data_IF_490488434773
#
_entry.id   IF_490488434773
#
_cell.length_a   1.000
_cell.length_b   1.000
_cell.length_c   1.000
_cell.angle_alpha   90.00
_cell.angle_beta   90.00
_cell.angle_gamma   90.00
#
_symmetry.space_group_name_H-M   'P 1'
#
loop_
_entity.id
_entity.type
_entity.pdbx_description
1 polymer ?
#
# COMPACT_ATOMS: atom_id res chain seq x y z
N UNK A 1 -1.28 6.50 15.93
CA UNK A 1 -1.94 5.99 14.79
C UNK A 1 -1.57 4.61 14.36
N UNK A 2 -0.05 4.50 13.89
CA UNK A 2 0.72 3.57 13.63
C UNK A 2 0.60 2.19 14.29
N UNK A 3 0.97 2.28 15.69
CA UNK A 3 0.64 1.25 16.69
C UNK A 3 -0.83 0.86 16.72
N UNK A 4 -1.67 1.13 16.08
CA UNK A 4 -2.85 0.60 16.07
C UNK A 4 -3.12 -0.47 14.74
N UNK A 5 -2.35 -0.15 14.14
CA UNK A 5 -2.03 -1.02 13.03
C UNK A 5 -1.25 -2.36 13.47
N UNK A 6 -0.16 -2.04 14.04
CA UNK A 6 0.90 -3.09 15.13
C UNK A 6 0.28 -4.14 15.62
N UNK A 7 -0.70 -3.03 16.81
CA UNK A 7 -1.46 -4.13 17.50
C UNK A 7 -2.53 -4.59 16.76
N UNK A 8 -2.99 -4.34 15.93
CA UNK A 8 -4.51 -5.16 15.33
C UNK A 8 -3.44 -6.16 14.49
N UNK A 9 -2.31 -6.34 13.71
CA UNK A 9 -1.60 -7.23 13.27
C UNK A 9 -0.83 -8.22 13.74
N UNK A 10 -0.68 -7.94 15.15
CA UNK A 10 -0.15 -8.97 16.22
C UNK A 10 -1.36 -9.72 16.81
N UNK A 11 -2.73 -8.92 17.21
CA UNK A 11 -3.50 -9.96 17.81
C UNK A 11 -4.38 -10.28 16.84
N UNK A 12 -4.35 -10.32 15.47
CA UNK A 12 -4.83 -11.19 14.36
C UNK A 12 -4.39 -12.60 14.38
N UNK A 13 -2.74 -12.24 13.77
CA UNK A 13 -1.72 -13.30 13.95
C UNK A 13 -1.57 -14.21 14.82
N UNK A 14 -1.48 -13.65 16.31
CA UNK A 14 -1.82 -14.36 17.28
C UNK A 14 -2.72 -15.39 17.08
N UNK A 15 -3.69 -14.74 17.13
CA UNK A 15 -5.34 -15.66 17.03
C UNK A 15 -5.58 -16.84 16.11
N UNK A 16 -4.65 -16.31 15.12
CA UNK A 16 -4.61 -17.21 13.68
C UNK A 16 -3.87 -17.99 13.80
N UNK A 17 -2.72 -18.46 14.72
CA UNK A 17 -1.19 -18.89 14.93
C UNK A 17 -0.76 -19.46 13.64
N UNK A 18 -0.75 -17.82 12.44
CA UNK A 18 -0.65 -18.05 11.33
C UNK A 18 -0.32 -16.43 10.86
N UNK A 19 1.13 -16.62 10.40
CA UNK A 19 1.01 -15.31 9.61
C UNK A 19 2.05 -14.47 9.67
N UNK A 20 2.09 -13.25 9.23
CA UNK A 20 3.31 -12.40 9.13
C UNK A 20 3.59 -11.15 9.85
N UNK A 21 4.22 -11.10 10.39
CA UNK A 21 3.91 -9.78 11.68
C UNK A 21 5.09 -9.21 11.44
N UNK A 22 6.38 -9.34 10.92
CA UNK A 22 7.59 -8.33 10.92
C UNK A 22 7.42 -7.62 9.79
N UNK A 23 6.51 -7.40 8.50
CA UNK A 23 6.26 -6.31 7.82
C UNK A 23 5.53 -5.41 8.12
N UNK A 24 4.88 -5.90 8.61
CA UNK A 24 2.64 -4.96 9.36
C UNK A 24 3.82 -4.16 10.22
N UNK A 25 4.65 -4.33 11.59
CA UNK A 25 4.93 -3.60 12.49
C UNK A 25 6.52 -3.25 11.74
N UNK A 26 7.06 -3.23 10.90
CA UNK A 26 7.93 -2.56 10.27
C UNK A 26 7.54 -1.09 9.28
N UNK A 27 6.55 -1.63 8.72
CA UNK A 27 5.90 -0.57 7.37
C UNK A 27 4.78 0.74 8.23
N UNK A 28 4.38 0.33 9.91
CA UNK A 28 3.11 0.90 9.92
C UNK A 28 3.31 2.56 9.91
N UNK A 29 4.55 3.15 10.16
CA UNK A 29 4.50 4.61 10.27
C UNK A 29 4.78 5.36 8.51
N UNK A 30 5.59 4.11 7.85
CA UNK A 30 5.21 4.67 6.46
C UNK A 30 3.72 4.66 5.88
N UNK A 31 2.94 3.14 6.29
CA UNK A 31 1.74 3.34 5.68
C UNK A 31 0.80 4.14 6.77
N UNK A 32 0.90 4.68 8.03
CA UNK A 32 0.23 5.65 8.46
C UNK A 32 0.46 6.92 7.76
N UNK A 33 1.95 7.32 7.19
CA UNK A 33 1.95 8.93 7.05
C UNK A 33 0.94 8.88 5.01
N UNK A 34 1.18 8.20 4.46
CA UNK A 34 1.09 7.46 2.54
C UNK A 34 -0.87 7.49 3.32
N UNK A 35 -1.29 7.00 4.22
CA UNK A 35 -2.68 6.97 4.01
C UNK A 35 -3.49 8.12 4.63
N UNK A 36 -2.99 8.78 5.63
CA UNK A 36 -3.98 9.65 6.41
C UNK A 36 -3.38 11.08 5.75
N UNK A 37 -2.62 11.14 5.11
CA UNK A 37 -2.06 12.79 4.66
C UNK A 37 -2.05 12.77 3.25
N UNK A 38 -1.99 11.22 2.05
CA UNK A 38 -1.42 11.33 0.83
C UNK A 38 -2.35 10.65 -0.12
N UNK A 39 -2.50 9.76 0.63
CA UNK A 39 -3.65 8.63 -0.52
C UNK A 39 -4.90 9.25 -0.80
N UNK A 40 -5.46 9.23 -1.56
CA UNK A 40 -6.91 9.74 -2.07
C UNK A 40 -7.29 8.66 -2.40
N UNK A 41 -8.18 8.23 -1.54
CA UNK A 41 -9.42 7.32 -1.41
C UNK A 41 -10.86 7.29 -1.01
N UNK A 42 -11.89 6.99 -1.28
CA UNK A 42 -12.93 6.81 -0.35
C UNK A 42 -13.25 5.63 -0.11
N UNK A 43 -13.48 5.58 1.44
CA UNK A 43 -13.60 4.09 1.65
C UNK A 43 -15.36 3.80 1.47
N UNK A 44 -16.78 4.74 1.43
CA UNK A 44 -17.52 4.19 1.11
C UNK A 44 -18.03 4.63 -0.33
N UNK A 45 -16.81 4.19 -0.86
CA UNK A 45 -16.99 3.98 -2.73
C UNK A 45 -15.67 3.48 -3.26
N UNK A 46 -15.21 2.11 -2.96
CA UNK A 46 -13.86 1.65 -3.12
C UNK A 46 -14.10 1.23 -4.30
N UNK A 47 -14.80 1.92 -5.51
CA UNK A 47 -14.44 1.45 -6.56
C UNK A 47 -14.94 3.01 -7.40
N UNK A 48 -14.63 4.04 -6.75
CA UNK A 48 -14.09 5.70 -7.19
C UNK A 48 -13.30 5.62 -8.51
N UNK A 49 -13.80 6.61 -9.82
CA UNK A 49 -12.78 6.14 -10.57
C UNK A 49 -11.39 6.42 -10.43
N UNK A 50 -11.23 7.70 -10.57
CA UNK A 50 -9.71 8.70 -9.96
C UNK A 50 -9.09 8.33 -8.29
N UNK A 51 -9.67 7.28 -7.65
CA UNK A 51 -9.24 7.04 -6.46
C UNK A 51 -7.63 6.86 -6.87
N UNK A 52 -6.28 7.09 -6.33
CA UNK A 52 -5.40 7.00 -6.00
C UNK A 52 -5.41 5.19 -5.97
N UNK A 53 -4.42 4.17 -6.41
CA UNK A 53 -4.17 2.67 -5.83
C UNK A 53 -3.24 2.56 -4.90
N UNK A 54 -3.79 1.74 -3.95
CA UNK A 54 -3.12 1.37 -3.27
C UNK A 54 -2.60 -0.25 -3.37
N UNK A 55 -1.21 -0.70 -3.72
CA UNK A 55 -0.29 -2.14 -3.93
C UNK A 55 0.09 -2.49 -3.09
N UNK A 56 -0.21 -3.70 -2.19
CA UNK A 56 0.39 -4.00 -1.32
C UNK A 56 1.46 -5.57 -1.90
N UNK A 57 2.43 -5.54 -3.13
CA UNK A 57 3.28 -6.39 -3.57
C UNK A 57 3.79 -7.19 -2.28
N UNK A 58 3.96 -6.99 -1.13
CA UNK A 58 5.22 -8.10 -0.05
C UNK A 58 3.65 -8.17 0.44
N UNK A 59 2.50 -8.97 -0.23
CA UNK A 59 1.43 -9.34 -0.05
C UNK A 59 1.16 -10.44 1.32
N UNK A 60 2.03 -11.36 1.49
CA UNK A 60 2.58 -11.58 2.73
C UNK A 60 2.15 -10.84 4.46
N UNK A 61 2.45 -9.49 3.95
CA UNK A 61 2.09 -8.61 4.69
C UNK A 61 0.67 -7.83 4.94
N UNK A 62 0.05 -8.62 4.74
CA UNK A 62 -1.88 -8.31 4.21
C UNK A 62 -2.41 -7.73 5.86
N UNK A 63 -2.05 -8.33 6.60
CA UNK A 63 -2.71 -7.51 7.63
C UNK A 63 -2.37 -5.83 8.29
N UNK A 64 -1.46 -5.52 7.50
CA UNK A 64 -0.98 -4.01 7.33
C UNK A 64 -1.85 -3.63 6.45
N UNK A 65 -2.64 -4.01 5.45
CA UNK A 65 -3.57 -3.72 4.67
C UNK A 65 -5.26 -3.79 5.05
N UNK A 66 -5.28 -5.00 5.43
CA UNK A 66 -6.66 -5.10 6.61
C UNK A 66 -6.90 -4.47 7.91
N UNK A 67 -5.88 -3.96 7.96
CA UNK A 67 -5.89 -3.06 9.62
C UNK A 67 -5.90 -1.80 8.73
N UNK A 68 -5.47 -1.09 8.11
CA UNK A 68 -5.60 0.10 7.26
C UNK A 68 -6.91 0.07 6.76
N UNK A 69 -7.73 -0.85 5.95
CA UNK A 69 -8.88 -0.80 5.20
C UNK A 69 -9.92 -0.60 6.38
N UNK A 70 -9.53 -1.44 7.62
CA UNK A 70 -10.35 -1.55 8.96
C UNK A 70 -10.96 0.00 9.54
N UNK A 71 -9.02 0.44 9.59
CA UNK A 71 -9.15 1.71 10.48
C UNK A 71 -9.80 3.38 9.62
N UNK A 72 -9.42 2.91 8.25
CA UNK A 72 -9.81 4.24 7.62
C UNK A 72 -11.52 3.93 6.79
N UNK A 73 -12.30 2.83 7.61
CA UNK A 73 -13.89 2.95 7.18
C UNK A 73 -14.62 2.07 6.32
N UNK A 74 -13.45 1.57 5.13
CA UNK A 74 -14.29 0.56 4.47
C UNK A 74 -14.60 -0.48 5.42
N UNK A 75 -15.71 -1.54 4.43
CA UNK A 75 -16.73 -2.21 5.03
C UNK A 75 -15.64 -3.27 5.58
N UNK A 76 -14.89 -3.55 5.97
CA UNK A 76 -14.24 -4.51 6.73
C UNK A 76 -14.81 -4.59 8.05
N UNK A 77 -15.10 -4.94 8.96
CA UNK A 77 -15.29 -4.67 10.53
C UNK A 77 -14.07 -5.47 11.31
N UNK A 78 -13.95 -4.97 12.77
CA UNK A 78 -13.20 -6.15 13.50
C UNK A 78 -13.37 -7.56 13.47
N UNK A 79 -14.91 -8.05 13.63
CA UNK A 79 -14.66 -9.42 13.62
C UNK A 79 -14.19 -10.23 12.59
N UNK A 80 -14.28 -9.10 11.01
CA UNK A 80 -13.61 -10.06 9.91
C UNK A 80 -11.65 -10.07 10.56
N UNK A 81 -11.36 -8.67 11.44
CA UNK A 81 -10.30 -8.68 11.44
C UNK A 81 -9.72 -10.12 12.56
N UNK A 82 -10.65 -10.37 13.54
CA UNK A 82 -10.84 -11.38 14.09
C UNK A 82 -10.51 -12.89 13.76
N UNK A 83 -10.91 -12.73 12.90
CA UNK A 83 -11.22 -13.96 11.30
C UNK A 83 -9.99 -13.99 10.88
N UNK A 84 -9.04 -13.36 10.82
CA UNK A 84 -7.79 -13.65 9.78
C UNK A 84 -7.22 -14.63 9.67
N UNK A 85 -7.17 -15.36 8.20
CA UNK A 85 -6.96 -16.56 7.77
C UNK A 85 -7.80 -17.86 8.19
N UNK A 86 -8.95 -17.30 8.79
CA UNK A 86 -10.22 -18.33 8.44
C UNK A 86 -11.06 -18.92 7.55
N UNK A 87 -11.55 -19.83 7.18
CA UNK A 87 -12.15 -20.15 6.39
C UNK A 87 -13.64 -19.17 5.95
N UNK A 88 -13.42 -18.39 4.62
CA UNK A 88 -15.04 -18.09 4.46
C UNK A 88 -14.58 -16.20 4.92
N UNK A 89 -13.44 -15.70 5.78
CA UNK A 89 -13.49 -14.60 6.00
C UNK A 89 -13.15 -13.82 4.68
N UNK A 90 -13.56 -12.22 5.32
CA UNK A 90 -13.09 -10.65 4.08
C UNK A 90 -11.31 -11.07 4.42
N UNK A 91 -10.59 -11.95 5.80
CA UNK A 91 -9.26 -11.60 5.35
C UNK A 91 -8.54 -12.81 4.99
N UNK A 92 -8.24 -13.16 4.35
CA UNK A 92 -7.62 -14.11 3.60
C UNK A 92 -5.92 -14.13 3.61
N UNK A 93 -4.82 -14.98 3.86
CA UNK A 93 -3.46 -15.01 4.68
C UNK A 93 -3.04 -14.33 3.76
N UNK A 94 -3.07 -13.74 2.17
CA UNK A 94 -2.91 -12.51 1.42
C UNK A 94 -4.10 -12.46 0.84
N UNK A 95 -3.82 -10.84 0.22
CA UNK A 95 -4.61 -9.89 -0.18
C UNK A 95 -5.82 -10.53 -1.51
N UNK A 96 -6.94 -10.64 -1.47
CA UNK A 96 -7.65 -11.09 -2.99
C UNK A 96 -8.82 -9.63 -3.31
N UNK A 97 -8.52 -9.48 -4.17
CA UNK A 97 -9.52 -8.49 -5.02
C UNK A 97 -11.01 -8.19 -5.41
N UNK A 98 -10.97 -9.81 -5.06
CA UNK A 98 -12.32 -9.65 -4.87
C UNK A 98 -13.26 -10.37 -4.15
N UNK A 99 -12.46 -10.05 -3.02
CA UNK A 99 -12.98 -10.69 -1.56
C UNK A 99 -12.95 -9.69 -0.49
N UNK A 100 -11.87 -8.49 -0.47
CA UNK A 100 -12.16 -7.48 -0.23
C UNK A 100 -11.92 -6.12 -0.72
N UNK A 101 -13.21 -5.34 -0.01
CA UNK A 101 -13.53 -3.88 -0.54
C UNK A 101 -12.00 -3.37 -0.37
N UNK A 102 -11.66 -2.24 -0.97
CA UNK A 102 -10.21 -2.09 -1.71
C UNK A 102 -8.81 -2.27 -1.47
N UNK A 103 -8.84 -3.93 -1.48
CA UNK A 103 -8.08 -4.48 -2.73
C UNK A 103 -7.93 -4.41 -4.09
N UNK A 104 -6.81 -3.79 -4.57
CA UNK A 104 -6.83 -3.48 -5.86
C UNK A 104 -6.24 -4.65 -6.74
N UNK A 105 -5.79 -5.48 -6.01
CA UNK A 105 -5.03 -6.54 -7.04
C UNK A 105 -4.73 -7.86 -5.59
N UNK A 106 -4.93 -8.78 -6.11
CA UNK A 106 -4.35 -10.07 -5.30
C UNK A 106 -3.26 -10.05 -5.79
N UNK A 107 -2.61 -10.29 -4.25
CA UNK A 107 -1.14 -10.79 -4.52
C UNK A 107 -0.46 -11.71 -3.45
N UNK A 108 0.50 -11.97 -2.88
CA UNK A 108 0.98 -13.45 -2.79
C UNK A 108 2.21 -13.89 -3.03
N UNK A 109 2.18 -14.35 -4.35
CA UNK A 109 3.31 -14.36 -5.16
C UNK A 109 4.31 -13.54 -5.49
N UNK A 110 5.68 -13.42 -4.81
CA UNK A 110 6.00 -12.10 -4.82
C UNK A 110 6.73 -11.62 -6.51
N UNK A 111 6.67 -10.17 -6.66
CA UNK A 111 7.10 -9.27 -7.80
C UNK A 111 5.75 -9.05 -8.82
N UNK A 112 4.67 -10.37 -8.46
CA UNK A 112 3.05 -9.88 -9.03
C UNK A 112 2.73 -8.39 -8.76
N UNK A 113 2.71 -8.06 -7.28
CA UNK A 113 1.96 -7.02 -6.92
C UNK A 113 2.50 -5.41 -7.63
N UNK A 114 4.00 -5.36 -8.07
CA UNK A 114 4.70 -4.49 -8.51
C UNK A 114 4.19 -4.47 -9.86
N UNK A 115 4.21 -5.49 -10.91
CA UNK A 115 3.64 -5.45 -12.18
C UNK A 115 2.61 -4.85 -12.52
N UNK A 116 1.42 -5.38 -11.83
CA UNK A 116 0.15 -5.60 -11.82
C UNK A 116 0.01 -3.38 -11.24
N UNK A 117 0.95 -2.90 -10.63
CA UNK A 117 1.13 -1.68 -10.49
C UNK A 117 1.42 -1.36 -11.52
N UNK A 118 2.88 -1.40 -12.35
CA UNK A 118 3.35 -0.93 -13.47
C UNK A 118 1.70 -0.77 -14.60
N UNK A 119 0.79 -1.77 -14.42
CA UNK A 119 -0.07 -1.83 -15.55
C UNK A 119 -0.91 -0.87 -15.18
N UNK A 120 -1.22 -0.55 -13.33
CA UNK A 120 -2.39 0.47 -13.39
C UNK A 120 -1.38 1.59 -13.62
N UNK A 121 -0.40 2.09 -13.55
CA UNK A 121 0.36 3.20 -13.89
C UNK A 121 0.06 3.35 -15.37
N UNK A 122 0.16 2.34 -16.20
CA UNK A 122 0.21 2.30 -17.70
C UNK A 122 -1.30 2.59 -18.05
N UNK A 123 -2.36 2.26 -17.48
CA UNK A 123 -3.84 2.66 -18.16
C UNK A 123 -4.42 3.99 -17.60
N UNK A 124 -3.76 4.40 -16.46
CA UNK A 124 -3.16 5.84 -16.27
C UNK A 124 -3.01 6.88 -16.73
N UNK A 125 -1.73 6.79 -17.72
CA UNK A 125 -1.25 7.50 -18.33
C UNK A 125 -1.65 7.62 -19.90
N UNK A 126 -2.33 6.56 -20.03
CA UNK A 126 -3.19 6.14 -21.27
C UNK A 126 -4.59 7.15 -21.30
N UNK A 127 -4.79 6.37 -20.30
CA UNK A 127 -6.57 7.29 -20.12
C UNK A 127 -6.37 8.69 -19.98
N UNK A 128 -5.43 9.21 -19.51
CA UNK A 128 -4.95 10.84 -18.87
C UNK A 128 -4.80 11.15 -20.59
N UNK A 129 -4.09 10.52 -21.10
CA UNK A 129 -3.67 10.83 -22.77
C UNK A 129 -4.84 11.05 -23.55
N UNK A 130 -6.08 9.90 -23.71
CA UNK A 130 -6.71 10.07 -23.97
C UNK A 130 -7.85 11.22 -23.61
N UNK A 131 -8.21 11.50 -22.56
CA UNK A 131 -9.26 11.81 -21.52
C UNK A 131 -9.35 13.35 -21.44
N UNK A 132 -7.84 13.21 -20.82
CA UNK A 132 -7.50 14.88 -20.16
C UNK A 132 -7.58 15.41 -21.38
N UNK A 133 -8.29 16.59 -20.64
CA UNK A 133 -8.25 18.62 -21.51
C UNK A 133 -7.69 19.66 -21.21
N UNK A 134 -6.94 20.42 -22.10
CA UNK A 134 -5.95 21.68 -21.47
C UNK A 134 -6.62 22.35 -20.11
N UNK A 135 -8.08 22.39 -20.08
CA UNK A 135 -8.59 23.40 -19.14
C UNK A 135 -9.67 21.88 -18.21
N UNK A 136 -9.20 20.93 -18.39
CA UNK A 136 -10.09 20.19 -17.28
C UNK A 136 -9.53 18.55 -17.27
N UNK A 137 -8.79 17.75 -16.50
CA UNK A 137 -8.34 16.85 -16.22
C UNK A 137 -8.96 16.17 -15.21
N UNK A 138 -9.69 14.91 -15.76
CA UNK A 138 -10.56 14.14 -15.50
C UNK A 138 -9.77 12.55 -14.78
N UNK A 139 -8.62 12.08 -15.48
CA UNK A 139 -7.67 11.22 -15.27
C UNK A 139 -6.24 11.90 -14.27
N UNK A 140 -6.47 11.61 -12.99
CA UNK A 140 -5.17 12.38 -11.90
C UNK A 140 -5.15 11.04 -10.79
N UNK A 141 -5.05 10.21 -11.13
CA UNK A 141 -4.66 9.26 -10.29
C UNK A 141 -3.05 8.96 -9.56
N UNK A 142 -2.59 8.43 -8.65
CA UNK A 142 -1.10 7.33 -8.70
C UNK A 142 -1.72 6.20 -8.26
N UNK A 143 -0.70 5.62 -8.52
CA UNK A 143 -0.36 4.35 -8.04
C UNK A 143 0.80 3.95 -7.10
N UNK A 144 0.60 3.92 -5.44
CA UNK A 144 1.43 3.42 -4.48
C UNK A 144 1.85 2.19 -4.66
N UNK A 145 2.73 1.85 -3.85
CA UNK A 145 3.40 -0.09 -3.82
C UNK A 145 4.43 0.32 -2.77
N UNK A 146 3.79 -1.19 -2.03
CA UNK A 146 4.60 -1.38 -0.88
C UNK A 146 5.26 -3.06 -1.44
N UNK A 147 6.67 -2.99 -1.48
CA UNK A 147 7.96 -3.86 -2.07
C UNK A 147 8.65 -4.35 -1.22
N UNK A 148 8.92 -5.22 -0.59
CA UNK A 148 10.11 -5.82 -0.14
C UNK A 148 11.61 -6.57 -1.25
N UNK A 149 12.60 -6.48 -0.27
CA UNK A 149 14.13 -7.68 -0.81
C UNK A 149 13.09 -8.72 -1.75
N UNK A 150 12.39 -9.32 -1.29
CA UNK A 150 11.88 -10.83 -2.11
C UNK A 150 11.28 -10.10 -3.24
N UNK A 151 10.38 -9.11 -3.72
CA UNK A 151 9.82 -8.62 -4.56
C UNK A 151 11.12 -8.49 -5.66
N UNK A 152 11.92 -7.72 -5.27
CA UNK A 152 12.89 -6.86 -5.74
C UNK A 152 13.65 -8.08 -6.77
N UNK A 153 13.53 -9.30 -6.11
CA UNK A 153 14.19 -10.25 -6.49
C UNK A 153 13.70 -11.40 -7.78
N UNK A 154 12.61 -11.41 -7.96
CA UNK A 154 11.95 -11.47 -8.80
C UNK A 154 12.30 -10.87 -10.55
N UNK A 155 11.79 -12.20 -11.08
CA UNK A 155 12.77 -11.80 -12.61
C UNK A 155 11.25 -11.00 -12.97
N UNK A 156 10.17 -10.39 -12.92
CA UNK A 156 9.27 -9.80 -13.28
C UNK A 156 9.23 -8.37 -12.83
N UNK A 157 9.54 -8.25 -11.67
CA UNK A 157 10.21 -6.88 -10.97
C UNK A 157 11.40 -6.49 -11.99
N UNK A 158 12.55 -6.68 -12.40
CA UNK A 158 13.19 -6.29 -13.29
C UNK A 158 12.78 -5.66 -14.45
N UNK A 159 12.02 -6.62 -15.16
CA UNK A 159 11.06 -6.42 -16.35
C UNK A 159 10.28 -5.21 -16.45
N UNK A 160 9.10 -5.46 -15.59
CA UNK A 160 8.26 -4.24 -15.55
C UNK A 160 8.82 -2.99 -14.95
N UNK A 161 9.81 -2.91 -14.24
CA UNK A 161 10.62 -1.78 -13.24
C UNK A 161 11.46 -1.23 -15.04
N UNK A 162 12.07 -1.55 -15.15
CA UNK A 162 12.74 -1.24 -16.52
C UNK A 162 11.48 -0.73 -17.75
N UNK A 163 10.83 -1.44 -18.01
CA UNK A 163 9.26 -0.98 -18.68
C UNK A 163 8.81 0.58 -18.09
N UNK A 164 8.66 0.70 -16.79
CA UNK A 164 7.72 1.86 -16.01
C UNK A 164 8.69 2.70 -16.36
N UNK A 165 10.50 3.19 -16.36
CA UNK A 165 11.05 3.79 -16.52
C UNK A 165 11.50 4.44 -17.36
N UNK A 166 11.28 3.42 -18.84
CA UNK A 166 10.99 3.62 -20.58
C UNK A 166 9.71 4.52 -20.74
N UNK A 167 8.71 3.96 -20.21
CA UNK A 167 7.68 4.66 -19.94
C UNK A 167 6.94 5.96 -19.71
N UNK A 168 8.36 6.34 -18.48
CA UNK A 168 8.31 7.88 -18.06
C UNK A 168 6.90 7.92 -16.68
N UNK A 169 6.77 6.62 -16.11
CA UNK A 169 5.11 6.48 -15.17
C UNK A 169 5.35 7.28 -13.88
N UNK A 170 5.37 8.64 -14.43
CA UNK A 170 5.69 9.70 -12.89
C UNK A 170 4.82 9.35 -11.70
N UNK A 171 3.34 8.79 -12.21
CA UNK A 171 2.57 8.81 -11.45
C UNK A 171 2.70 7.54 -10.65
N UNK A 172 3.21 6.47 -10.37
CA UNK A 172 3.95 5.39 -9.54
C UNK A 172 5.00 5.51 -9.02
N UNK A 173 4.53 5.38 -7.36
CA UNK A 173 5.70 5.67 -6.77
C UNK A 173 5.77 4.37 -5.78
N UNK A 174 7.17 3.73 -5.48
CA UNK A 174 7.47 2.56 -4.64
C UNK A 174 7.97 2.60 -3.66
N UNK A 175 7.53 2.28 -2.56
CA UNK A 175 8.20 2.16 -1.13
C UNK A 175 8.73 0.96 -1.43
N UNK A 176 10.28 0.70 -0.60
CA UNK A 176 11.17 0.20 -0.48
C UNK A 176 11.49 -0.11 0.65
N UNK A 177 10.65 -1.50 1.39
CA UNK A 177 11.57 -1.89 2.81
C UNK A 177 12.59 -2.73 2.54
N UNK A 178 13.28 -1.67 3.12
CA UNK A 178 14.86 -2.06 3.19
C UNK A 178 15.58 -2.28 4.55
N UNK A 179 15.04 -3.40 4.88
CA UNK A 179 15.29 -3.67 6.25
C UNK A 179 16.38 -5.15 6.05
N UNK A 180 16.88 -5.48 4.84
CA UNK A 180 17.89 -6.63 4.90
C UNK A 180 17.17 -8.09 5.65
N UNK A 181 16.27 -7.92 5.47
CA UNK A 181 16.15 -9.85 6.21
C UNK A 181 14.65 -10.09 5.28
N UNK A 182 15.28 -11.39 4.78
CA UNK A 182 14.40 -11.84 4.07
C UNK A 182 13.87 -13.46 5.06
N UNK A 183 13.02 -14.34 4.46
CA UNK A 183 12.27 -15.34 5.40
C UNK A 183 13.91 -16.51 5.64
N UNK A 184 15.26 -16.55 5.39
CA UNK A 184 15.81 -17.67 5.82
C UNK A 184 17.04 -16.63 6.52
N UNK A 185 16.85 -15.00 6.96
CA UNK A 185 17.72 -14.35 7.34
C UNK A 185 18.06 -13.13 6.88
N UNK A 186 19.20 -12.75 7.19
CA UNK A 186 20.18 -11.50 6.33
C UNK A 186 20.52 -11.84 5.03
N UNK A 187 19.97 -10.81 4.24
CA UNK A 187 20.25 -10.73 2.48
C UNK A 187 21.65 -10.44 2.68
N UNK A 188 22.74 -10.45 3.34
CA UNK A 188 24.16 -10.42 3.18
C UNK A 188 24.27 -11.51 2.30
N UNK A 189 25.11 -11.33 1.05
CA UNK A 189 26.24 -12.34 0.68
C UNK A 189 25.46 -13.53 -0.66
N UNK A 190 23.99 -13.01 -0.94
CA UNK A 190 23.51 -13.54 -1.70
C UNK A 190 22.36 -12.30 -2.20
N UNK A 191 22.04 -11.69 -1.66
CA UNK A 191 21.50 -10.59 -2.64
C UNK A 191 22.64 -9.38 -2.58
N UNK A 192 23.29 -9.28 -3.56
CA UNK A 192 24.54 -7.98 -3.54
C UNK A 192 24.44 -6.77 -4.17
N UNK A 193 23.10 -6.64 -4.60
CA UNK A 193 22.26 -5.64 -5.59
C UNK A 193 22.61 -4.68 -5.45
N UNK A 194 22.80 -3.40 -5.44
CA UNK A 194 22.49 -1.89 -5.33
C UNK A 194 21.29 -1.55 -5.97
N UNK A 195 19.84 -1.80 -5.22
CA UNK A 195 18.64 -1.59 -5.22
C UNK A 195 18.64 0.01 -6.28
N UNK A 196 19.36 0.69 -5.40
CA UNK A 196 18.95 2.07 -5.55
C UNK A 196 19.56 2.79 -6.89
N UNK A 197 20.97 2.13 -7.48
CA UNK A 197 21.28 2.49 -8.26
C UNK A 197 20.21 0.99 -9.57
N UNK A 198 20.55 -0.14 -9.22
CA UNK A 198 19.58 -0.71 -10.07
C UNK A 198 18.52 -0.19 -10.64
N UNK A 199 17.91 1.29 -9.72
CA UNK A 199 16.56 1.53 -10.41
C UNK A 199 17.03 3.07 -11.10
N UNK A 200 18.32 3.34 -10.60
CA UNK A 200 18.72 4.45 -11.66
C UNK A 200 19.08 4.16 -12.81
N UNK A 201 19.45 3.03 -12.84
CA UNK A 201 19.76 2.79 -14.46
C UNK A 201 18.24 2.47 -15.16
N UNK A 202 17.64 2.19 -14.67
CA UNK A 202 16.40 2.05 -15.22
C UNK A 202 15.37 3.39 -15.38
N UNK A 203 15.77 4.75 -14.89
CA UNK A 203 15.59 5.84 -15.19
C UNK A 203 14.71 6.71 -14.63
N UNK A 204 14.86 5.45 -13.35
CA UNK A 204 13.55 6.46 -12.21
C UNK A 204 14.41 7.70 -11.15
N UNK A 205 13.76 8.39 -10.31
CA UNK A 205 14.15 8.98 -9.34
C UNK A 205 13.91 8.16 -7.98
N UNK A 206 15.20 8.41 -7.73
CA UNK A 206 15.46 7.34 -6.01
C UNK A 206 15.62 7.88 -5.39
N UNK A 207 14.57 7.76 -4.18
CA UNK A 207 15.09 8.88 -2.77
C UNK A 207 15.54 7.99 -1.96
N UNK A 208 16.40 7.90 -1.33
CA UNK A 208 17.83 7.08 -0.40
C UNK A 208 17.35 7.36 0.65
N UNK A 209 18.17 6.33 1.89
CA UNK A 209 17.77 6.63 3.11
C UNK A 209 16.87 7.07 3.88
N UNK A 210 15.67 6.47 3.60
CA UNK A 210 14.57 7.79 4.05
C UNK A 210 14.65 6.59 5.76
N UNK A 211 14.68 7.49 6.88
CA UNK A 211 14.31 7.00 7.62
C UNK A 211 12.62 6.21 7.98
N UNK A 212 12.28 5.23 7.54
CA UNK A 212 11.20 4.35 8.01
C UNK A 212 10.57 4.65 9.19
N UNK A 213 10.99 4.98 10.20
CA UNK A 213 9.99 5.45 11.30
C UNK A 213 10.09 7.08 11.92
N UNK A 214 10.53 7.80 11.01
CA UNK A 214 10.58 9.26 11.36
C UNK A 214 9.15 9.53 10.42
N UNK A 215 8.29 10.02 10.74
CA UNK A 215 7.12 10.75 10.06
C UNK A 215 7.65 11.79 9.25
N UNK A 216 8.31 12.71 9.84
CA UNK A 216 9.08 13.75 8.74
C UNK A 216 9.37 13.54 7.78
N UNK A 217 10.68 12.65 8.10
CA UNK A 217 11.52 11.61 6.94
C UNK A 217 10.31 10.89 5.59
N UNK A 218 9.01 10.34 5.84
CA UNK A 218 8.46 9.79 4.88
C UNK A 218 7.40 10.79 4.35
N UNK A 219 6.88 11.83 5.19
CA UNK A 219 5.92 12.77 4.54
C UNK A 219 7.15 13.77 3.63
N UNK A 220 8.13 14.18 3.70
CA UNK A 220 8.97 14.55 2.87
C UNK A 220 9.60 14.58 1.57
N UNK A 221 9.68 12.62 1.93
CA UNK A 221 10.36 11.85 0.78
C UNK A 221 8.80 11.53 -0.21
N UNK A 222 7.91 12.10 0.32
CA UNK A 222 6.52 11.52 -0.84
C UNK A 222 6.07 12.91 -1.58
N UNK A 223 6.10 13.99 -1.02
CA UNK A 223 6.24 15.34 -0.96
C UNK A 223 7.23 15.55 -2.54
N UNK A 224 8.47 14.81 -2.07
CA UNK A 224 9.31 14.79 -3.22
C UNK A 224 9.18 14.10 -4.68
N UNK A 225 8.61 13.03 -4.03
CA UNK A 225 7.99 11.70 -5.16
C UNK A 225 7.03 12.41 -6.01
N UNK A 226 6.13 13.18 -5.28
CA UNK A 226 5.09 13.53 -6.04
C UNK A 226 5.20 15.04 -7.12
N UNK A 227 6.80 15.28 -6.54
CA UNK A 227 7.03 16.69 -7.56
C UNK A 227 7.58 16.05 -8.87
N UNK A 228 7.58 14.73 -9.09
CA UNK A 228 8.75 14.07 -10.22
C UNK A 228 7.67 14.49 -11.54
N UNK A 229 7.88 14.62 -12.35
CA UNK A 229 7.34 15.13 -13.59
C UNK A 229 7.43 14.25 -14.65
N UNK A 230 8.30 13.52 -14.77
CA UNK A 230 8.80 12.33 -16.10
C UNK A 230 9.44 11.63 -15.38
N UNK A 231 9.67 10.64 -14.06
CA UNK A 231 9.95 9.33 -14.26
C UNK A 231 9.28 8.96 -12.79
N UNK A 232 8.95 7.49 -12.90
CA UNK A 232 8.58 7.03 -11.50
C UNK A 232 9.71 6.94 -10.25
N UNK A 233 9.14 6.80 -9.14
CA UNK A 233 9.73 7.23 -8.05
C UNK A 233 10.03 5.96 -7.32
N UNK A 234 11.14 5.23 -6.86
CA UNK A 234 11.76 4.68 -5.54
C UNK A 234 11.97 5.25 -4.42
N UNK A 235 11.15 5.26 -3.24
CA UNK A 235 11.89 5.75 -1.96
C UNK A 235 12.36 4.32 -1.51
N UNK A 236 13.32 4.29 -0.83
CA UNK A 236 14.65 3.51 0.16
C UNK A 236 14.39 4.06 1.47
N UNK A 237 13.14 3.02 1.82
CA UNK A 237 13.10 3.18 3.48
C UNK A 237 13.64 2.31 4.37
N UNK A 238 14.63 3.00 5.22
CA UNK A 238 15.23 2.02 6.08
C UNK A 238 14.40 1.55 7.17
N UNK A 239 14.02 0.65 7.28
CA UNK A 239 12.62 -0.05 8.60
C UNK A 239 13.70 -1.07 9.29
N UNK A 240 12.75 -1.59 10.50
CA UNK A 240 13.35 -2.83 11.14
C UNK A 240 11.58 -3.87 11.18
N UNK A 241 12.31 -5.10 10.62
CA UNK A 241 11.49 -6.07 10.11
C UNK A 241 11.05 -6.54 11.93
N UNK A 242 9.76 -6.74 11.99
CA UNK A 242 9.37 -7.04 13.97
C UNK A 242 9.17 -5.40 14.52
N UNK A 243 9.42 -4.07 14.10
CA UNK A 243 9.80 -3.39 15.04
C UNK A 243 9.15 -3.30 16.43
N UNK A 244 10.05 -2.46 17.22
CA UNK A 244 9.42 -2.58 18.71
C UNK A 244 9.32 -4.27 19.08
N UNK A 245 9.63 -5.14 18.82
CA UNK A 245 9.99 -6.45 19.47
C UNK A 245 10.78 -6.68 20.34
N UNK A 246 10.79 -6.78 21.39
CA UNK A 246 12.05 -6.52 22.34
C UNK A 246 13.12 -7.43 21.59
N UNK A 247 12.76 -9.19 21.42
CA UNK A 247 13.61 -10.11 21.21
C UNK A 247 13.70 -10.86 19.75
N UNK A 248 12.68 -10.18 18.89
CA UNK A 248 12.42 -10.74 17.40
C UNK A 248 13.04 -9.69 16.41
N UNK A 249 12.65 -8.06 16.79
CA UNK A 249 13.13 -6.98 16.29
C UNK A 249 14.79 -7.16 15.02
N UNK A 250 14.22 -7.09 14.25
CA UNK A 250 15.65 -7.25 12.82
C UNK A 250 15.88 -8.72 12.91
N UNK A 251 15.06 -9.24 12.91
CA UNK A 251 15.66 -11.11 13.01
C UNK A 251 14.20 -11.48 12.09
N UNK A 252 14.51 -12.62 10.95
CA UNK A 252 13.88 -13.37 10.13
C UNK A 252 12.73 -13.93 11.34
N UNK A 253 12.99 -14.42 12.36
CA UNK A 253 12.02 -14.95 13.71
C UNK A 253 10.26 -14.17 13.60
N UNK A 254 10.92 -13.10 13.08
CA UNK A 254 9.61 -12.19 13.25
C UNK A 254 9.06 -12.04 11.80
N UNK A 255 9.71 -12.40 10.75
CA UNK A 255 9.01 -12.54 9.38
C UNK A 255 8.25 -13.45 9.14
N UNK A 256 7.72 -14.58 9.47
CA UNK A 256 6.67 -15.52 8.39
C UNK A 256 6.08 -16.37 9.95
N UNK A 257 6.32 -15.75 11.15
CA UNK A 257 5.64 -16.94 12.47
C UNK A 257 5.32 -15.43 13.49
N UNK A 258 3.46 -15.97 14.01
CA UNK A 258 3.23 -15.54 15.10
C UNK A 258 4.61 -14.77 16.10
N UNK A 259 4.41 -13.41 16.84
CA UNK A 259 5.31 -12.84 17.88
C UNK A 259 4.92 -14.27 18.88
N UNK A 260 3.64 -14.42 19.39
CA UNK A 260 3.16 -15.38 20.60
C UNK A 260 3.35 -14.65 21.51
N UNK A 261 2.15 -14.90 22.50
CA UNK A 261 1.31 -14.10 23.35
C UNK A 261 2.19 -13.06 24.48
N UNK A 262 3.30 -13.89 24.61
CA UNK A 262 4.78 -13.52 25.55
C UNK A 262 5.21 -12.45 24.83
N UNK A 263 6.13 -12.40 23.61
CA UNK A 263 6.23 -11.25 22.86
C UNK A 263 5.32 -10.13 22.05
N UNK A 264 4.18 -10.15 21.67
CA UNK A 264 2.93 -9.27 21.80
C UNK A 264 2.76 -8.79 22.86
N UNK A 265 2.57 -9.39 23.91
CA UNK A 265 2.88 -8.40 25.37
C UNK A 265 3.76 -7.33 25.42
N UNK A 266 5.35 -8.00 25.44
CA UNK A 266 6.35 -7.08 25.67
C UNK A 266 6.14 -5.95 24.35
N UNK A 267 5.78 -6.42 22.89
CA UNK A 267 6.03 -5.15 22.13
C UNK A 267 4.98 -4.17 22.43
N UNK A 268 3.58 -4.50 22.73
CA UNK A 268 2.28 -4.19 22.90
C UNK A 268 2.75 -2.84 24.05
N UNK A 269 3.49 -3.08 25.03
CA UNK A 269 4.25 -2.59 26.69
C UNK A 269 5.52 -1.05 25.74
N UNK A 270 6.13 -2.43 24.99
CA UNK A 270 7.22 -1.24 24.53
C UNK A 270 6.94 -0.43 23.47
N UNK A 271 6.24 0.32 22.42
CA UNK A 271 5.19 0.51 22.01
C UNK A 271 4.49 1.62 22.39
N UNK A 272 3.73 1.20 24.14
CA UNK A 272 3.20 2.11 24.66
C UNK A 272 1.59 2.14 24.12
N UNK A 273 1.21 0.42 23.89
CA UNK A 273 0.04 0.04 23.78
C UNK A 273 -0.94 -0.77 24.65
N UNK A 274 -1.48 0.27 25.41
CA UNK A 274 -1.77 -0.78 26.75
C UNK A 274 -3.24 -0.70 26.53
N UNK A 275 -3.94 -1.27 25.37
CA UNK A 275 -5.44 -1.79 25.29
C UNK A 275 -5.36 -3.47 24.79
N UNK A 276 -6.68 -4.16 25.45
CA UNK A 276 -6.77 -5.72 25.21
C UNK A 276 -6.70 -5.84 23.92
N UNK A 277 -6.57 -7.11 23.44
CA UNK A 277 -6.51 -7.60 22.06
C UNK A 277 -7.98 -7.18 20.97
N UNK A 278 -7.50 -6.36 20.08
CA UNK A 278 -8.77 -6.33 19.37
C UNK A 278 -9.51 -4.62 19.77
N UNK A 279 -9.20 -4.14 20.81
CA UNK A 279 -9.59 -2.87 21.31
C UNK A 279 -8.82 -1.67 20.67
N UNK A 280 -9.63 -0.81 19.98
CA UNK A 280 -9.18 0.40 19.66
C UNK A 280 -10.10 1.73 20.10
N UNK A 281 -9.28 2.26 20.52
CA UNK A 281 -9.73 3.96 21.20
C UNK A 281 -10.54 4.78 20.42
N UNK A 282 -11.51 4.96 20.75
CA UNK A 282 -12.17 6.00 19.67
C UNK A 282 -11.67 6.95 19.13
N UNK A 283 -10.51 7.81 20.20
CA UNK A 283 -10.20 8.90 19.51
C UNK A 283 -8.51 8.22 18.14
N UNK A 284 -8.76 6.82 18.09
CA UNK A 284 -7.66 6.40 17.05
C UNK A 284 -8.60 6.15 15.66
N UNK A 285 -9.71 5.58 15.91
CA UNK A 285 -10.71 5.70 14.76
C UNK A 285 -10.82 7.03 14.18
N UNK A 286 -11.51 8.00 15.58
CA UNK A 286 -11.44 9.38 14.37
C UNK A 286 -10.11 10.19 13.76
N UNK A 287 -9.21 9.32 14.54
CA UNK A 287 -7.76 10.09 13.83
C UNK A 287 -7.77 9.50 12.35
N UNK A 288 -8.24 8.15 12.14
CA UNK A 288 -8.14 7.21 10.96
C UNK A 288 -9.38 7.44 10.01
N UNK A 289 -10.14 7.57 10.43
CA UNK A 289 -11.21 8.00 9.58
C UNK A 289 -11.14 8.86 8.30
N UNK A 290 -11.50 8.19 7.45
CA UNK A 290 -11.45 8.77 5.99
C UNK A 290 -12.70 8.98 5.19
N UNK A 291 -13.34 8.74 5.93
CA UNK A 291 -15.34 9.00 4.81
C UNK A 291 -15.27 9.87 4.72
N UNK A 292 -15.07 11.35 5.79
CA UNK A 292 -15.89 12.74 4.94
C UNK A 292 -14.90 13.22 4.40
N UNK A 293 -13.76 13.27 4.24
CA UNK A 293 -12.55 13.35 3.42
C UNK A 293 -12.64 12.81 2.43
N UNK A 294 -12.61 11.81 2.38
CA UNK A 294 -12.87 10.43 0.93
C UNK A 294 -13.97 11.15 0.16
N UNK A 295 -15.57 11.02 0.43
CA UNK A 295 -16.36 11.55 0.05
C UNK A 295 -16.35 12.86 -0.59
N UNK A 296 -15.88 14.14 -0.03
CA UNK A 296 -15.55 15.28 -0.41
C UNK A 296 -14.65 15.74 -1.56
N UNK A 297 -13.54 14.50 -1.55
CA UNK A 297 -12.61 14.31 -2.34
C UNK A 297 -13.43 13.78 -4.13
N UNK A 298 -14.33 12.80 -3.93
CA UNK A 298 -14.61 12.25 -4.87
C UNK A 298 -16.45 12.87 -5.46
N UNK A 299 -17.08 14.02 -4.42
CA UNK A 299 -17.75 14.85 -4.94
C UNK A 299 -17.18 16.33 -5.72
N UNK A 300 -16.20 16.45 -5.86
CA UNK A 300 -15.33 17.33 -6.10
C UNK A 300 -14.62 16.99 -7.29
N UNK A 301 -14.19 15.83 -7.44
CA UNK A 301 -14.22 14.94 -8.83
C UNK A 301 -14.94 14.81 -9.91
N UNK A 302 -16.37 14.59 -9.10
CA UNK A 302 -17.67 14.23 -9.85
C UNK A 302 -18.06 15.67 -10.03
N UNK A 303 -18.04 16.58 -9.48
CA UNK A 303 -17.95 18.12 -10.54
C UNK A 303 -17.80 18.79 -11.15
N UNK A 304 -16.18 18.12 -11.61
CA UNK A 304 -15.77 18.16 -12.31
C UNK A 304 -15.72 17.23 -13.83
N UNK A 305 -16.04 15.87 -13.71
CA UNK A 305 -16.45 15.16 -14.38
C UNK A 305 -17.83 15.14 -14.95
N UNK A 306 -18.84 16.35 -13.93
CA UNK A 306 -20.23 16.62 -15.14
C UNK A 306 -19.44 18.28 -15.59
N UNK A 307 -18.87 18.64 -15.15
CA UNK A 307 -18.24 19.91 -16.53
C UNK A 307 -17.52 19.41 -17.32
N UNK A 308 -16.72 18.29 -17.64
CA UNK A 308 -16.35 17.67 -18.85
C UNK A 308 -17.13 16.66 -19.32
N UNK A 309 -18.39 16.58 -18.93
CA UNK A 309 -19.55 15.81 -19.74
C UNK A 309 -20.41 16.68 -20.66
N UNK A 310 -20.06 17.87 -20.03
CA UNK A 310 -21.11 19.00 -21.18
C UNK A 310 -20.47 19.68 -22.08
N UNK A 311 -18.87 20.15 -21.56
CA UNK A 311 -17.91 20.28 -22.69
C UNK A 311 -17.60 19.45 -23.44
N UNK A 312 -17.44 18.37 -23.19
CA UNK A 312 -16.92 17.56 -24.00
C UNK A 312 -17.92 16.10 -24.54
N UNK A 313 -18.91 16.16 -24.99
CA UNK A 313 -20.08 15.22 -25.01
C UNK A 313 -19.72 13.95 -25.92
N UNK A 314 -19.03 14.28 -26.70
CA UNK A 314 -18.61 13.21 -27.61
C UNK A 314 -17.53 12.15 -27.31
N UNK A 315 -16.94 12.81 -25.99
CA UNK A 315 -16.02 11.90 -25.41
C UNK A 315 -16.29 10.75 -24.93
N UNK A 316 -17.37 10.75 -24.18
CA UNK A 316 -17.90 10.46 -23.48
C UNK A 316 -18.58 8.96 -23.55
N UNK A 317 -18.92 9.53 -25.18
CA UNK A 317 -19.85 7.93 -25.54
C UNK A 317 -18.86 6.84 -25.59
N UNK A 318 -17.27 7.12 -26.42
CA UNK A 318 -16.67 6.32 -26.17
C UNK A 318 -15.96 5.09 -24.64
N UNK A 319 -16.38 5.92 -23.63
CA UNK A 319 -16.09 5.36 -22.16
C UNK A 319 -17.73 4.54 -22.00
N UNK A 320 -18.78 4.92 -22.21
CA UNK A 320 -19.83 4.09 -21.98
C UNK A 320 -19.63 2.98 -22.52
N UNK A 321 -20.17 1.73 -21.63
CA UNK A 321 -19.69 0.31 -22.33
C UNK A 321 -20.45 -0.09 -23.10
N UNK A 322 -20.39 -0.46 -24.34
CA UNK A 322 -21.13 -1.20 -25.38
C UNK A 322 -22.22 -2.00 -24.94
N UNK A 323 -23.39 -1.70 -25.18
CA UNK A 323 -24.55 -2.73 -24.87
C UNK A 323 -23.77 -4.43 -25.54
N UNK A 324 -22.83 -4.10 -26.18
CA UNK A 324 -22.36 -5.42 -26.46
C UNK A 324 -21.57 -5.94 -25.22
N UNK A 325 -21.09 -5.18 -24.47
CA UNK A 325 -19.83 -5.80 -23.57
C UNK A 325 -20.93 -6.03 -22.05
N UNK A 326 -22.29 -6.07 -22.29
CA UNK A 326 -22.90 -6.36 -21.13
C UNK A 326 -22.91 -7.95 -21.36
N UNK A 327 -22.52 -8.88 -22.47
CA UNK A 327 -22.77 -10.64 -22.28
C UNK A 327 -21.95 -11.41 -20.99
#
# INVERSE_FOLDING_TARGET
>A
MANAIRALSMDAIDKAKSGHPGMPLGMSDIAQVLWSEHLRHNPKNPNWFNRDRFVLSNGHGSMLLYSLLHLTGYNLNIEEIKNFRQLHSKTPGHPESHLTDGVETTTGPLGQGIANAVGMAIAEKTLASQFNKHDNNIIDHRTYVFTGDGCLMEGISHEVCSLAGTLSLNKLIVFYDDNGISIDGNVDGWFTDDTAKRFESYNWNVIRDVDGHSLDSISNSINEAIKSKDKPTLICCKTKIGYGSPNKEGKESSHGSPLGPEETALTKRYIGWDHSPFVIPDYVYDAWNNIEKGTELENNWNEKFDDYREKYPNCLLYTSPSPRDRG
#
